data_IF_693489740542
#
_entry.id   IF_693489740542
#
_cell.length_a   1.000
_cell.length_b   1.000
_cell.length_c   1.000
_cell.angle_alpha   90.00
_cell.angle_beta   90.00
_cell.angle_gamma   90.00
#
_symmetry.space_group_name_H-M   'P 1'
#
loop_
_entity.id
_entity.type
_entity.pdbx_description
1 polymer ?
#
# COMPACT_ATOMS: atom_id res chain seq x y z
N UNK A 1 -16.91 29.91 -3.69
CA UNK A 1 -16.51 28.87 -4.39
C UNK A 1 -17.03 28.26 -4.20
N UNK A 2 -16.61 27.17 -2.65
CA UNK A 2 -16.88 25.67 -2.39
C UNK A 2 -17.93 25.53 -1.29
N UNK A 3 -18.89 26.54 -1.05
CA UNK A 3 -19.96 25.99 -0.11
C UNK A 3 -20.92 25.45 -1.21
N UNK A 4 -21.41 24.35 -0.54
CA UNK A 4 -21.68 23.04 -1.16
C UNK A 4 -21.09 22.22 -1.78
N UNK A 5 -19.88 22.10 -1.81
CA UNK A 5 -18.73 21.76 -2.00
C UNK A 5 -18.89 19.89 -1.86
N UNK A 6 -19.69 19.80 -0.86
CA UNK A 6 -19.64 18.21 0.10
C UNK A 6 -20.94 17.83 -0.96
N UNK A 7 -22.03 18.31 -1.62
CA UNK A 7 -23.17 17.60 -2.16
C UNK A 7 -22.19 17.11 -3.90
N UNK A 8 -21.09 18.07 -4.44
CA UNK A 8 -19.97 17.97 -5.36
C UNK A 8 -19.64 16.71 -5.13
N UNK A 9 -18.61 16.84 -4.58
CA UNK A 9 -17.97 15.29 -3.78
C UNK A 9 -18.67 14.53 -3.35
N UNK A 10 -19.19 13.97 -2.85
CA UNK A 10 -20.53 13.06 -3.23
C UNK A 10 -21.26 12.06 -4.38
N UNK A 11 -21.96 13.44 -5.30
CA UNK A 11 -21.91 12.64 -6.46
C UNK A 11 -20.72 12.51 -7.24
N UNK A 12 -19.46 12.69 -6.86
CA UNK A 12 -17.89 12.19 -7.58
C UNK A 12 -17.35 10.85 -7.16
N UNK A 13 -17.83 10.87 -6.08
CA UNK A 13 -17.56 9.32 -5.06
C UNK A 13 -18.60 8.32 -5.70
N UNK A 14 -19.63 8.43 -6.02
CA UNK A 14 -20.89 7.83 -6.22
C UNK A 14 -21.37 7.52 -7.65
N UNK A 15 -20.72 8.22 -8.28
CA UNK A 15 -20.73 8.30 -9.63
C UNK A 15 -21.65 8.56 -10.12
N UNK A 16 -22.80 8.57 -9.20
CA UNK A 16 -24.89 8.90 -9.46
C UNK A 16 -25.24 9.45 -8.63
N UNK A 17 -26.21 10.79 -8.93
CA UNK A 17 -27.40 11.29 -8.02
C UNK A 17 -28.07 10.85 -7.46
N UNK A 18 -28.73 10.05 -7.87
CA UNK A 18 -29.38 8.77 -6.71
C UNK A 18 -28.57 8.41 -5.45
N UNK A 19 -27.44 7.30 -5.92
CA UNK A 19 -26.70 6.80 -4.67
C UNK A 19 -26.08 8.26 -3.74
N UNK A 20 -25.48 9.18 -4.61
CA UNK A 20 -24.94 10.36 -3.82
C UNK A 20 -26.44 10.83 -2.59
N UNK A 21 -27.86 11.04 -3.24
CA UNK A 21 -28.59 11.46 -2.87
C UNK A 21 -29.33 10.49 -1.52
N UNK A 22 -29.08 9.49 -1.49
CA UNK A 22 -29.18 8.29 -0.60
C UNK A 22 -28.09 8.14 0.92
N UNK A 23 -27.00 8.31 -0.15
CA UNK A 23 -25.77 8.57 1.12
C UNK A 23 -26.13 9.66 1.88
N UNK A 24 -25.93 11.30 1.20
CA UNK A 24 -26.76 12.28 1.92
C UNK A 24 -27.95 12.34 2.89
N UNK A 25 -28.90 11.47 2.71
CA UNK A 25 -30.23 11.46 3.25
C UNK A 25 -30.75 12.35 3.09
N UNK A 26 -30.92 13.16 1.32
CA UNK A 26 -31.62 13.85 1.15
C UNK A 26 -32.50 13.50 -0.27
N UNK A 27 -33.46 14.34 -0.88
CA UNK A 27 -33.83 13.48 -2.05
C UNK A 27 -33.50 13.82 -3.60
N UNK A 28 -33.53 13.28 -4.38
CA UNK A 28 -32.56 13.33 -5.32
C UNK A 28 -32.27 14.69 -6.23
N UNK A 29 -34.02 15.18 -6.13
CA UNK A 29 -34.03 16.28 -6.79
C UNK A 29 -33.63 17.56 -6.35
N UNK A 30 -33.47 17.72 -4.76
CA UNK A 30 -32.94 18.70 -4.26
C UNK A 30 -31.59 18.45 -4.32
N UNK A 31 -30.55 17.16 -3.82
CA UNK A 31 -29.39 17.32 -4.54
C UNK A 31 -28.76 17.76 -5.82
N UNK A 32 -29.61 17.30 -6.98
CA UNK A 32 -29.21 17.82 -8.54
C UNK A 32 -29.39 19.50 -8.68
N UNK A 33 -30.37 19.93 -7.58
CA UNK A 33 -30.46 21.32 -7.08
C UNK A 33 -29.14 21.91 -6.13
N UNK A 34 -28.97 21.40 -5.69
CA UNK A 34 -27.84 21.85 -5.22
C UNK A 34 -26.33 21.84 -5.86
N UNK A 35 -25.77 21.17 -6.48
CA UNK A 35 -25.20 20.80 -7.75
C UNK A 35 -25.30 22.02 -8.59
N UNK A 36 -26.68 22.33 -9.41
CA UNK A 36 -26.64 22.98 -9.93
C UNK A 36 -26.43 24.13 -9.80
N UNK A 37 -26.58 24.49 -8.54
CA UNK A 37 -26.57 25.93 -7.64
C UNK A 37 -24.60 26.26 -8.08
N UNK A 38 -24.19 24.96 -7.47
CA UNK A 38 -22.50 25.15 -7.66
C UNK A 38 -22.19 25.48 -8.98
N UNK A 39 -22.85 25.01 -9.76
CA UNK A 39 -22.40 24.76 -10.91
C UNK A 39 -22.49 26.42 -12.08
N UNK A 40 -24.05 26.70 -11.38
CA UNK A 40 -24.00 27.89 -11.53
C UNK A 40 -23.38 29.79 -11.28
N UNK A 41 -22.81 28.73 -10.26
CA UNK A 41 -21.90 30.01 -9.70
C UNK A 41 -20.70 29.87 -9.93
N UNK A 42 -20.06 29.06 -10.58
CA UNK A 42 -18.57 28.50 -11.16
C UNK A 42 -19.00 29.65 -12.80
N UNK A 43 -20.08 29.21 -12.97
CA UNK A 43 -20.31 29.38 -14.50
C UNK A 43 -20.14 28.37 -15.38
N UNK A 44 -19.73 27.39 -15.12
CA UNK A 44 -19.24 25.83 -15.70
C UNK A 44 -19.96 24.44 -15.47
N UNK A 45 -20.87 23.57 -16.37
CA UNK A 45 -20.58 21.96 -15.32
C UNK A 45 -19.51 21.54 -14.92
N UNK A 46 -19.79 20.84 -14.14
CA UNK A 46 -18.86 20.48 -13.50
C UNK A 46 -18.93 19.00 -13.90
N UNK A 47 -20.50 17.84 -14.02
CA UNK A 47 -20.04 16.62 -14.49
C UNK A 47 -20.74 16.71 -15.80
N UNK A 48 -20.23 15.41 -16.36
CA UNK A 48 -20.89 15.20 -17.77
C UNK A 48 -22.14 14.19 -17.42
N UNK A 49 -23.33 14.73 -18.25
CA UNK A 49 -24.76 13.96 -17.84
C UNK A 49 -25.28 13.05 -18.86
N UNK A 50 -24.40 13.16 -19.77
CA UNK A 50 -24.58 12.49 -20.81
C UNK A 50 -23.85 10.84 -20.96
N UNK A 51 -22.75 10.92 -19.71
CA UNK A 51 -22.16 9.71 -19.67
C UNK A 51 -23.02 9.07 -18.79
N UNK A 52 -22.46 7.30 -19.17
CA UNK A 52 -22.79 6.44 -18.05
C UNK A 52 -21.64 5.39 -17.73
N UNK A 53 -21.04 5.03 -16.55
CA UNK A 53 -21.23 5.92 -15.59
C UNK A 53 -20.79 7.92 -15.75
N UNK A 54 -21.55 8.71 -14.59
CA UNK A 54 -21.37 9.43 -14.65
C UNK A 54 -19.78 10.32 -14.37
N UNK A 55 -19.38 11.12 -15.55
CA UNK A 55 -17.97 11.72 -15.73
C UNK A 55 -17.90 12.91 -15.43
N UNK A 56 -16.72 13.38 -15.00
CA UNK A 56 -16.28 14.78 -14.86
C UNK A 56 -16.31 15.24 -15.97
N UNK A 57 -15.99 16.69 -16.22
CA UNK A 57 -16.03 17.64 -16.94
C UNK A 57 -14.49 17.74 -16.79
N UNK A 58 -13.80 18.64 -17.51
CA UNK A 58 -12.47 19.11 -17.50
C UNK A 58 -12.01 20.15 -16.27
N UNK A 59 -13.85 21.48 -16.31
CA UNK A 59 -13.61 21.98 -15.24
C UNK A 59 -13.77 21.88 -14.10
N UNK A 60 -14.69 19.94 -14.28
CA UNK A 60 -15.28 19.23 -12.98
C UNK A 60 -13.93 18.27 -12.63
N UNK A 61 -12.84 18.22 -13.30
CA UNK A 61 -11.67 17.84 -12.37
C UNK A 61 -10.90 18.43 -11.90
N UNK A 62 -10.52 19.86 -12.02
CA UNK A 62 -9.89 20.56 -11.63
C UNK A 62 -10.80 21.32 -10.24
N UNK A 63 -12.00 21.49 -10.12
CA UNK A 63 -12.81 21.29 -9.35
C UNK A 63 -12.69 20.26 -7.96
N UNK A 64 -12.63 19.58 -8.39
CA UNK A 64 -12.67 17.89 -7.62
C UNK A 64 -11.37 18.32 -7.39
N UNK A 65 -10.01 18.68 -7.44
CA UNK A 65 -8.70 18.69 -7.18
C UNK A 65 -8.90 19.81 -6.28
N UNK A 66 -9.45 20.92 -6.28
CA UNK A 66 -9.59 22.22 -5.46
C UNK A 66 -9.76 21.58 -4.31
N UNK A 67 -11.69 21.29 -4.17
CA UNK A 67 -12.16 20.64 -3.18
C UNK A 67 -11.84 19.51 -1.98
N UNK A 68 -10.98 18.79 -2.49
CA UNK A 68 -9.63 17.59 -1.87
C UNK A 68 -9.21 18.68 -1.14
N UNK A 69 -8.44 19.50 -1.78
CA UNK A 69 -7.26 20.77 -0.98
C UNK A 69 -7.66 21.44 0.05
N UNK A 70 -9.22 21.62 -0.21
CA UNK A 70 -10.13 22.38 0.66
C UNK A 70 -10.49 21.17 2.09
N UNK A 71 -10.78 20.14 1.81
CA UNK A 71 -11.03 19.57 2.66
C UNK A 71 -10.05 18.37 3.59
N UNK A 72 -8.63 18.69 3.05
CA UNK A 72 -7.77 18.31 4.03
C UNK A 72 -7.07 19.19 4.67
N UNK A 73 -7.15 20.62 4.24
CA UNK A 73 -7.08 21.54 5.11
C UNK A 73 -7.90 21.84 6.79
N UNK A 74 -9.55 21.58 6.05
CA UNK A 74 -10.69 21.58 7.27
C UNK A 74 -10.01 20.19 8.15
N UNK A 75 -9.30 19.29 7.83
CA UNK A 75 -9.03 17.97 8.43
C UNK A 75 -7.79 18.26 9.63
N UNK A 76 -6.80 18.80 8.57
CA UNK A 76 -5.94 19.28 9.68
C UNK A 76 -6.22 20.41 10.76
N UNK A 77 -7.23 21.24 10.47
CA UNK A 77 -7.39 22.06 11.40
C UNK A 77 -7.86 21.14 12.41
N UNK A 78 -8.91 20.80 12.12
CA UNK A 78 -9.77 19.66 13.07
C UNK A 78 -9.34 19.06 14.01
N UNK A 79 -8.20 18.23 13.44
CA UNK A 79 -6.89 16.87 13.83
C UNK A 79 -6.80 17.95 14.89
N UNK A 80 -6.16 19.53 14.68
CA UNK A 80 -5.38 20.29 15.56
C UNK A 80 -5.88 20.51 16.89
N UNK A 81 -7.41 20.58 16.40
CA UNK A 81 -7.99 21.02 17.87
C UNK A 81 -8.36 19.98 18.57
N UNK A 82 -8.57 18.51 18.15
CA UNK A 82 -8.68 17.45 18.68
C UNK A 82 -7.36 16.95 19.62
N UNK A 83 -6.15 17.58 19.14
CA UNK A 83 -5.15 17.30 19.94
C UNK A 83 -5.22 17.83 21.22
N UNK A 84 -5.24 19.27 21.05
CA UNK A 84 -5.83 19.63 22.55
C UNK A 84 -6.39 19.50 22.78
N UNK A 85 -7.21 18.48 23.47
CA UNK A 85 -7.76 17.50 23.93
C UNK A 85 -7.07 16.57 24.97
N UNK A 86 -5.82 16.33 24.86
CA UNK A 86 -5.27 14.87 24.72
C UNK A 86 -4.99 13.51 24.31
N UNK A 87 -5.36 13.54 22.88
CA UNK A 87 -5.94 12.39 22.56
C UNK A 87 -7.22 11.72 23.43
N UNK A 88 -7.76 12.17 23.78
CA UNK A 88 -9.35 11.78 24.36
C UNK A 88 -10.45 11.01 22.79
N UNK A 89 -10.40 11.72 21.84
CA UNK A 89 -11.33 11.62 20.62
C UNK A 89 -10.25 11.53 19.41
N UNK A 90 -10.63 11.17 18.00
CA UNK A 90 -9.97 11.77 17.03
C UNK A 90 -10.08 10.55 15.92
N UNK A 91 -9.37 10.86 14.53
CA UNK A 91 -9.47 9.60 13.54
C UNK A 91 -8.19 9.57 13.44
N UNK A 92 -8.01 8.32 12.76
CA UNK A 92 -6.25 8.03 12.22
C UNK A 92 -7.01 6.82 10.96
N UNK A 93 -6.64 7.43 9.83
CA UNK A 93 -6.63 6.40 8.41
C UNK A 93 -5.43 6.63 8.09
N UNK A 94 -5.43 4.94 8.29
CA UNK A 94 -4.31 3.85 8.14
C UNK A 94 -4.16 3.28 6.41
N UNK A 95 -2.92 2.77 5.41
CA UNK A 95 -3.28 2.58 4.04
C UNK A 95 -2.28 1.20 3.85
N UNK A 96 -2.84 0.29 3.41
CA UNK A 96 -0.88 -0.54 3.02
C UNK A 96 -1.69 -1.50 1.67
N UNK A 97 -0.62 -1.42 1.11
CA UNK A 97 -1.63 -2.93 0.05
C UNK A 97 -1.32 -4.64 0.90
N UNK A 98 -1.98 -5.26 0.34
CA UNK A 98 -2.49 -6.52 0.90
C UNK A 98 -2.03 -7.01 2.11
N UNK A 99 -0.46 -7.17 1.40
CA UNK A 99 0.41 -7.59 2.76
C UNK A 99 0.75 -6.81 3.69
N UNK A 100 1.05 -6.01 3.51
CA UNK A 100 0.73 -4.88 4.87
C UNK A 100 -0.42 -4.53 5.63
N UNK A 101 -1.67 -4.22 5.25
CA UNK A 101 -3.11 -4.79 5.54
C UNK A 101 -3.37 -5.62 6.37
N UNK A 102 -2.92 -6.64 6.17
CA UNK A 102 -3.43 -8.90 6.61
C UNK A 102 -2.29 -8.88 7.15
N UNK A 103 -0.97 -8.26 7.72
CA UNK A 103 -0.29 -8.70 8.90
C UNK A 103 0.79 -8.03 9.09
N UNK A 104 1.02 -6.72 8.86
CA UNK A 104 1.63 -5.57 9.53
C UNK A 104 0.63 -4.34 10.45
N UNK A 105 0.06 -4.20 9.54
CA UNK A 105 -0.99 -2.94 10.25
C UNK A 105 -1.88 -3.49 11.28
N UNK A 106 -2.67 -4.75 10.96
CA UNK A 106 -3.41 -5.58 12.30
C UNK A 106 -2.98 -5.32 14.15
N UNK A 107 -1.44 -6.31 13.85
CA UNK A 107 -1.25 -6.06 15.21
C UNK A 107 -1.40 -4.41 15.81
N UNK A 108 -0.49 -3.79 15.04
CA UNK A 108 -0.06 -2.59 15.52
C UNK A 108 -1.03 -1.58 15.53
N UNK A 109 -2.12 -1.70 15.00
CA UNK A 109 -3.87 -1.12 15.20
C UNK A 109 -4.56 -1.99 16.29
N UNK A 110 -4.10 -3.00 16.69
CA UNK A 110 -4.71 -3.50 18.40
C UNK A 110 -3.69 -2.86 19.36
N UNK A 111 -2.55 -2.67 18.95
CA UNK A 111 -2.08 -2.24 20.50
C UNK A 111 -2.00 -0.90 20.36
N UNK A 112 -2.71 -0.02 19.15
CA UNK A 112 -2.64 1.25 19.77
C UNK A 112 -4.40 1.58 19.62
N UNK A 113 -5.02 0.63 19.20
CA UNK A 113 -6.73 0.69 19.77
C UNK A 113 -6.90 0.42 21.51
N UNK A 114 -5.43 -0.22 22.06
CA UNK A 114 -5.50 -0.91 23.38
C UNK A 114 -5.11 0.76 24.09
N UNK A 115 -4.39 1.41 23.76
CA UNK A 115 -3.60 2.22 24.81
C UNK A 115 -5.22 3.32 24.31
N UNK A 116 -5.21 3.33 23.56
CA UNK A 116 -5.99 5.28 22.97
C UNK A 116 -7.60 4.58 22.41
N UNK A 117 -8.44 3.96 23.25
CA UNK A 117 -9.42 3.63 22.88
C UNK A 117 -10.52 4.17 22.36
N UNK A 118 -10.40 5.67 22.36
CA UNK A 118 -11.50 6.95 21.80
C UNK A 118 -10.96 7.13 20.39
N UNK A 119 -9.88 6.95 20.05
CA UNK A 119 -9.87 7.16 18.44
C UNK A 119 -9.83 5.92 17.52
N UNK A 120 -10.29 6.41 16.43
CA UNK A 120 -11.12 5.74 15.79
C UNK A 120 -10.18 5.32 14.41
N UNK A 121 -9.92 4.52 14.09
CA UNK A 121 -8.80 3.66 13.17
C UNK A 121 -9.93 3.44 11.99
N UNK A 122 -9.36 3.39 11.16
CA UNK A 122 -9.82 3.21 9.39
C UNK A 122 -8.93 2.07 8.60
N UNK A 123 -8.83 1.67 8.31
CA UNK A 123 -7.45 0.95 6.91
C UNK A 123 -7.91 0.38 6.00
N UNK A 124 -7.20 1.08 4.84
CA UNK A 124 -7.73 1.04 4.09
C UNK A 124 -6.87 0.15 2.89
N UNK A 125 -7.32 -1.12 2.20
CA UNK A 125 -6.22 -1.87 1.23
C UNK A 125 -6.69 -1.32 0.62
N UNK A 126 -5.28 -1.58 -0.71
CA UNK A 126 -5.19 -0.73 -2.30
C UNK A 126 -4.29 -1.50 -2.85
N UNK A 127 -4.02 -0.71 -4.23
CA UNK A 127 -2.77 -0.67 -4.79
C UNK A 127 -1.73 0.35 -4.50
N UNK A 128 -0.30 0.55 -4.32
CA UNK A 128 0.53 1.36 -4.14
C UNK A 128 -0.13 2.86 -4.96
N UNK A 129 -0.30 2.55 -6.50
CA UNK A 129 -0.64 3.86 -7.08
C UNK A 129 -2.38 4.32 -6.49
N UNK A 130 -2.88 3.87 -5.96
CA UNK A 130 -4.27 4.44 -5.30
C UNK A 130 -4.32 4.99 -3.77
N UNK A 131 -3.13 4.35 -3.36
CA UNK A 131 -2.93 4.23 -1.28
C UNK A 131 -2.21 6.36 -1.67
N UNK A 132 -0.94 6.28 -2.97
CA UNK A 132 -0.01 7.47 -2.98
C UNK A 132 -1.43 8.53 -3.18
N UNK A 133 -2.48 8.50 -4.16
CA UNK A 133 -3.53 9.11 -4.56
C UNK A 133 -4.25 9.61 -3.27
N UNK A 134 -4.95 8.77 -2.32
CA UNK A 134 -5.70 8.46 -1.24
C UNK A 134 -4.60 9.64 -0.09
N UNK A 135 -3.72 9.21 -0.07
CA UNK A 135 -2.70 10.00 0.86
C UNK A 135 -2.64 11.39 0.57
N UNK A 136 -2.46 12.02 -1.15
CA UNK A 136 -2.40 12.80 -1.44
C UNK A 136 -3.60 14.03 -1.01
N UNK A 137 -4.62 13.46 -1.46
CA UNK A 137 -5.97 14.14 -1.41
C UNK A 137 -6.32 14.10 0.06
N UNK A 138 -5.11 13.48 1.36
CA UNK A 138 -5.46 13.78 2.70
C UNK A 138 -6.81 12.67 3.02
N UNK A 139 -7.03 11.49 2.15
CA UNK A 139 -8.29 10.80 2.50
C UNK A 139 -7.62 10.05 3.79
N UNK A 140 -6.18 9.75 3.88
CA UNK A 140 -5.42 8.87 4.32
C UNK A 140 -4.27 9.71 5.11
N UNK A 141 -4.20 9.13 6.01
CA UNK A 141 -3.06 9.83 7.13
C UNK A 141 -1.44 9.26 7.33
N UNK A 142 -1.75 8.05 7.00
CA UNK A 142 -0.63 6.79 7.03
C UNK A 142 -0.26 6.13 5.88
N UNK A 143 0.37 5.43 5.36
CA UNK A 143 0.21 4.61 4.43
C UNK A 143 1.46 3.95 4.69
N UNK A 144 2.20 2.22 4.59
CA UNK A 144 3.05 1.27 4.98
C UNK A 144 2.80 1.10 3.49
N UNK A 145 4.43 0.82 3.20
CA UNK A 145 4.89 0.91 1.63
C UNK A 145 6.34 0.65 1.65
N UNK A 146 6.17 -1.03 0.98
CA UNK A 146 8.16 -0.88 -0.03
C UNK A 146 8.50 -0.15 -1.16
N UNK A 147 7.71 0.48 -1.70
CA UNK A 147 7.89 1.42 -3.01
C UNK A 147 8.40 3.06 -2.47
N UNK A 148 9.31 3.10 -2.95
CA UNK A 148 9.75 4.94 -3.13
C UNK A 148 8.87 5.71 -3.64
N UNK A 149 8.09 6.46 -2.93
CA UNK A 149 7.30 7.43 -3.04
C UNK A 149 8.23 8.43 -3.31
N UNK A 150 7.23 9.70 -4.03
CA UNK A 150 7.69 11.11 -4.45
C UNK A 150 8.47 12.06 -3.28
N UNK A 151 9.79 12.39 -2.69
CA UNK A 151 9.89 13.01 -1.73
C UNK A 151 9.48 14.51 -1.96
N UNK A 152 8.94 14.96 -3.49
CA UNK A 152 8.64 16.41 -3.26
C UNK A 152 6.62 16.15 -2.42
N UNK A 153 6.20 15.05 -2.84
CA UNK A 153 4.80 15.21 -2.39
C UNK A 153 5.07 14.38 -1.32
N UNK A 154 5.54 13.73 -0.34
CA UNK A 154 5.26 12.69 0.80
C UNK A 154 6.51 12.69 1.38
N UNK A 155 6.47 13.01 2.65
CA UNK A 155 7.29 13.15 3.92
C UNK A 155 7.33 11.25 4.28
N UNK A 156 8.74 10.86 5.25
CA UNK A 156 8.48 9.70 5.38
C UNK A 156 9.02 8.88 6.67
N UNK A 157 8.82 8.20 7.11
CA UNK A 157 9.44 7.09 8.50
C UNK A 157 9.80 5.73 8.45
N UNK A 158 10.78 5.20 8.43
CA UNK A 158 11.73 4.15 8.00
C UNK A 158 10.99 3.68 9.17
N UNK A 159 10.24 2.30 8.87
CA UNK A 159 9.53 1.40 9.47
C UNK A 159 10.52 0.20 9.81
N UNK A 160 11.21 -0.13 8.63
CA UNK A 160 12.10 -1.44 8.70
C UNK A 160 12.66 -1.82 7.57
N UNK A 161 14.47 -2.55 7.46
CA UNK A 161 14.87 -2.96 6.30
C UNK A 161 14.53 -4.20 6.03
N UNK A 162 14.19 -4.35 4.38
CA UNK A 162 13.47 -5.78 3.97
C UNK A 162 14.75 -6.01 3.22
N UNK A 163 14.29 -7.50 2.98
CA UNK A 163 15.50 -8.26 1.62
C UNK A 163 14.78 -9.22 1.07
N UNK A 164 14.44 -9.01 -0.35
CA UNK A 164 14.38 -9.78 -1.19
C UNK A 164 14.89 -11.35 -1.20
N UNK A 165 13.85 -12.51 -1.09
CA UNK A 165 14.65 -13.83 -1.25
C UNK A 165 14.13 -14.48 -2.55
N UNK A 166 14.58 -15.56 -2.59
CA UNK A 166 14.38 -16.55 -3.55
C UNK A 166 13.84 -17.65 -2.95
N UNK A 167 12.55 -17.91 -3.34
CA UNK A 167 11.61 -18.98 -2.74
C UNK A 167 11.36 -20.05 -3.60
N UNK A 168 12.27 -20.96 -3.79
CA UNK A 168 12.07 -22.38 -4.70
C UNK A 168 10.92 -23.69 -3.66
N UNK A 169 10.16 -24.04 -4.48
CA UNK A 169 9.86 -24.92 -3.78
C UNK A 169 10.50 -26.68 -3.63
N UNK A 170 10.53 -26.99 -2.77
CA UNK A 170 11.26 -28.15 -1.64
C UNK A 170 11.65 -29.42 -2.81
N UNK A 171 10.42 -29.20 -3.39
CA UNK A 171 10.60 -31.18 -4.41
C UNK A 171 11.34 -30.42 -5.77
N UNK A 172 12.11 -29.31 -6.05
CA UNK A 172 12.86 -29.44 -6.84
C UNK A 172 13.75 -29.81 -6.73
N UNK A 173 14.43 -30.91 -7.67
CA UNK A 173 15.69 -31.68 -7.70
C UNK A 173 17.06 -30.71 -7.71
N UNK A 174 17.02 -29.93 -7.99
CA UNK A 174 17.89 -28.52 -7.98
C UNK A 174 18.29 -27.92 -6.86
N UNK A 175 17.33 -27.97 -5.81
CA UNK A 175 17.96 -27.81 -4.47
C UNK A 175 19.07 -28.15 -3.46
N UNK A 176 18.83 -29.81 -4.25
CA UNK A 176 19.74 -30.70 -3.45
C UNK A 176 21.62 -30.71 -4.22
N UNK A 177 21.53 -29.85 -5.31
CA UNK A 177 22.90 -29.25 -5.57
C UNK A 177 23.33 -27.81 -4.96
N UNK A 178 22.12 -27.13 -4.27
CA UNK A 178 22.53 -25.43 -4.20
C UNK A 178 22.26 -25.65 -2.38
N UNK A 179 22.22 -27.16 -2.01
CA UNK A 179 22.84 -27.00 -0.38
C UNK A 179 23.60 -25.90 0.39
N UNK A 180 24.83 -25.10 0.23
CA UNK A 180 25.56 -24.72 0.33
C UNK A 180 24.97 -22.93 0.57
N UNK A 181 23.61 -22.78 -0.53
CA UNK A 181 23.15 -21.86 -0.70
C UNK A 181 21.89 -21.43 0.17
N UNK A 182 21.54 -22.61 0.68
CA UNK A 182 20.48 -22.63 1.40
C UNK A 182 20.16 -21.70 2.79
N UNK A 183 19.35 -20.86 2.90
CA UNK A 183 18.82 -20.32 4.41
C UNK A 183 17.96 -20.94 5.26
N UNK A 184 18.53 -21.63 6.30
CA UNK A 184 16.84 -21.77 7.49
C UNK A 184 16.22 -20.84 7.52
N UNK A 185 14.89 -21.11 7.84
CA UNK A 185 13.98 -20.68 8.09
C UNK A 185 14.08 -19.51 8.99
N UNK A 186 14.45 -20.46 10.19
CA UNK A 186 14.75 -19.42 11.45
C UNK A 186 15.87 -18.61 11.51
N UNK A 187 16.72 -18.43 10.42
CA UNK A 187 17.69 -17.18 10.43
C UNK A 187 17.20 -16.75 9.92
N UNK A 188 15.92 -16.59 8.99
CA UNK A 188 15.85 -15.68 8.16
C UNK A 188 14.22 -15.15 9.38
N UNK A 189 13.64 -15.86 10.09
CA UNK A 189 13.01 -14.90 10.45
C UNK A 189 13.32 -14.05 11.93
N UNK A 190 14.53 -14.41 12.16
CA UNK A 190 15.21 -13.58 13.72
C UNK A 190 16.07 -12.75 12.77
N UNK A 191 16.22 -12.87 11.50
CA UNK A 191 17.32 -11.63 10.75
C UNK A 191 18.31 -12.02 10.45
N UNK A 192 19.34 -13.23 11.13
CA UNK A 192 20.74 -13.78 11.38
C UNK A 192 21.11 -13.94 9.75
N UNK A 193 20.18 -14.26 8.99
CA UNK A 193 21.11 -14.54 7.64
C UNK A 193 21.20 -13.62 6.56
N UNK A 194 21.09 -12.14 6.99
CA UNK A 194 21.86 -11.23 6.97
C UNK A 194 23.15 -11.04 7.06
N UNK A 195 23.42 -11.47 8.10
CA UNK A 195 24.95 -11.02 8.58
C UNK A 195 25.65 -12.47 8.50
N UNK A 196 25.03 -13.65 8.39
CA UNK A 196 25.51 -15.25 8.02
C UNK A 196 26.21 -15.35 6.84
N UNK A 197 27.14 -16.07 6.64
CA UNK A 197 28.25 -16.69 5.84
C UNK A 197 27.69 -16.80 4.30
N UNK A 198 26.07 -17.55 4.62
CA UNK A 198 25.53 -18.33 3.18
C UNK A 198 25.96 -17.37 2.13
N UNK A 199 26.35 -17.60 1.19
CA UNK A 199 26.59 -16.70 -0.63
C UNK A 199 25.42 -16.60 -0.94
N UNK A 200 25.00 -15.47 -1.72
CA UNK A 200 24.05 -15.84 -2.56
C UNK A 200 23.80 -16.95 -3.98
N UNK A 201 22.73 -16.53 -4.23
CA UNK A 201 23.08 -18.14 -5.20
C UNK A 201 23.15 -17.18 -6.60
N UNK A 202 23.89 -17.80 -7.59
CA UNK A 202 23.90 -17.41 -8.50
C UNK A 202 22.57 -17.91 -9.53
N UNK A 203 21.78 -16.68 -10.05
CA UNK A 203 20.15 -17.31 -10.84
C UNK A 203 20.30 -18.16 -12.04
N UNK A 204 21.47 -18.18 -13.12
CA UNK A 204 21.41 -18.88 -13.91
C UNK A 204 21.43 -20.48 -13.67
N UNK A 205 21.34 -20.79 -12.34
CA UNK A 205 21.17 -21.96 -12.05
C UNK A 205 19.83 -22.60 -11.78
N UNK A 206 19.07 -21.39 -12.48
CA UNK A 206 17.43 -21.65 -12.22
C UNK A 206 17.01 -21.58 -13.25
N UNK A 207 17.74 -21.45 -14.38
CA UNK A 207 17.34 -21.39 -16.06
C UNK A 207 16.22 -22.34 -16.74
N UNK A 208 15.86 -22.98 -16.01
CA UNK A 208 15.06 -24.15 -16.72
C UNK A 208 13.74 -24.62 -15.98
N UNK A 209 13.95 -23.94 -14.85
CA UNK A 209 13.07 -23.44 -13.57
C UNK A 209 11.54 -22.69 -14.13
N UNK A 210 10.57 -23.13 -13.61
CA UNK A 210 9.16 -22.07 -13.64
C UNK A 210 9.34 -21.26 -12.92
N UNK A 211 8.66 -19.46 -13.34
CA UNK A 211 8.59 -18.22 -12.42
C UNK A 211 7.43 -18.08 -12.06
N UNK A 212 7.32 -17.52 -11.07
CA UNK A 212 6.22 -16.66 -10.55
C UNK A 212 6.95 -15.46 -10.08
N UNK A 213 6.56 -14.71 -11.29
CA UNK A 213 6.69 -12.80 -10.93
C UNK A 213 5.55 -12.13 -10.61
N UNK A 214 5.98 -11.12 -10.05
CA UNK A 214 4.79 -10.13 -10.02
C UNK A 214 4.98 -9.17 -10.90
N UNK A 215 3.60 -7.79 -11.35
CA UNK A 215 3.64 -7.38 -12.62
C UNK A 215 4.90 -6.43 -12.08
N UNK A 216 5.05 -5.62 -13.18
CA UNK A 216 6.13 -4.36 -13.09
C UNK A 216 5.49 -3.22 -12.14
N UNK A 217 4.30 -3.03 -12.22
CA UNK A 217 4.00 -1.86 -11.39
C UNK A 217 3.92 -2.03 -10.05
N UNK A 218 4.17 -3.55 -9.47
CA UNK A 218 4.31 -3.62 -8.56
C UNK A 218 5.93 -3.81 -7.84
N UNK A 219 6.20 -2.60 -6.85
CA UNK A 219 8.13 -2.72 -6.12
C UNK A 219 8.68 -4.10 -6.60
N UNK A 220 8.30 -4.83 -6.07
CA UNK A 220 8.90 -6.27 -5.82
C UNK A 220 8.48 -7.31 -7.66
N UNK A 221 8.07 -7.23 -7.95
CA UNK A 221 8.14 -7.34 -9.50
C UNK A 221 8.67 -6.35 -10.41
N UNK A 222 9.07 -5.14 -10.51
CA UNK A 222 10.10 -4.29 -10.73
C UNK A 222 11.33 -4.99 -10.10
N UNK A 223 11.80 -5.14 -9.00
CA UNK A 223 12.63 -5.42 -8.31
C UNK A 223 13.48 -6.97 -8.90
N UNK A 224 12.39 -7.74 -9.21
CA UNK A 224 13.17 -9.01 -9.48
C UNK A 224 13.48 -9.07 -11.02
N UNK A 225 12.65 -8.44 -12.01
CA UNK A 225 13.03 -7.94 -13.36
C UNK A 225 14.87 -7.27 -13.24
N UNK A 226 14.90 -6.45 -12.29
CA UNK A 226 16.24 -5.70 -11.93
C UNK A 226 17.17 -6.51 -11.71
N UNK A 227 17.21 -7.60 -11.12
CA UNK A 227 17.89 -8.66 -10.03
C UNK A 227 18.31 -9.58 -11.37
N UNK A 228 17.21 -9.94 -12.29
CA UNK A 228 17.53 -10.62 -13.19
C UNK A 228 18.35 -10.17 -14.42
N UNK A 229 17.96 -8.90 -14.72
CA UNK A 229 18.97 -8.25 -16.04
C UNK A 229 20.06 -8.27 -15.05
N UNK A 230 20.51 -7.85 -14.26
CA UNK A 230 22.05 -7.22 -13.50
C UNK A 230 22.86 -8.64 -13.15
N UNK A 231 22.11 -9.91 -13.17
CA UNK A 231 22.39 -11.13 -13.52
C UNK A 231 22.62 -11.67 -14.79
N UNK A 232 22.30 -10.93 -15.91
CA UNK A 232 21.71 -11.20 -17.18
C UNK A 232 21.35 -12.76 -16.79
N UNK A 233 20.19 -12.89 -16.21
CA UNK A 233 19.30 -14.31 -16.40
C UNK A 233 17.93 -13.73 -16.98
N UNK A 234 17.31 -14.46 -17.79
CA UNK A 234 15.86 -14.21 -18.67
C UNK A 234 15.18 -15.89 -17.75
N UNK A 235 14.04 -15.84 -16.86
CA UNK A 235 13.12 -16.44 -16.36
C UNK A 235 12.14 -16.89 -16.93
N UNK A 236 11.78 -17.85 -16.72
CA UNK A 236 10.65 -18.80 -17.84
C UNK A 236 9.51 -18.48 -16.86
N UNK A 237 8.79 -17.63 -17.29
CA UNK A 237 7.61 -16.49 -16.33
C UNK A 237 6.19 -17.91 -17.53
N UNK A 238 5.69 -18.29 -15.87
CA UNK A 238 4.42 -19.25 -16.19
C UNK A 238 3.20 -18.46 -15.23
N UNK A 239 3.56 -18.05 -14.49
CA UNK A 239 2.26 -16.85 -13.72
C UNK A 239 2.44 -15.31 -13.48
N UNK A 240 1.94 -14.27 -13.99
CA UNK A 240 2.36 -12.97 -13.44
C UNK A 240 1.21 -12.54 -12.66
N UNK A 241 1.33 -12.32 -11.61
CA UNK A 241 0.64 -11.86 -10.13
C UNK A 241 0.55 -10.32 -9.99
N UNK A 242 -0.10 -9.98 -9.16
CA UNK A 242 -0.37 -8.62 -8.33
C UNK A 242 0.19 -8.86 -6.89
N UNK A 243 -0.02 -9.64 -6.19
CA UNK A 243 -0.02 -10.13 -4.47
C UNK A 243 1.02 -10.89 -4.47
N UNK A 244 2.43 -10.68 -3.73
CA UNK A 244 3.10 -11.40 -3.08
C UNK A 244 2.52 -12.27 -2.24
N UNK A 245 1.61 -12.68 -1.41
CA UNK A 245 1.12 -13.79 -0.66
C UNK A 245 0.45 -14.81 -1.63
N UNK A 246 -0.40 -14.15 -2.81
CA UNK A 246 -0.91 -15.40 -4.10
C UNK A 246 0.93 -15.70 -4.60
N UNK A 247 1.13 -15.57 -4.73
CA UNK A 247 2.70 -15.98 -5.56
C UNK A 247 3.21 -16.60 -4.67
N UNK A 248 4.14 -16.35 -2.82
CA UNK A 248 4.13 -17.39 -2.15
C UNK A 248 2.81 -18.44 -2.01
N UNK A 249 1.80 -18.30 -1.79
CA UNK A 249 0.99 -19.92 -1.63
C UNK A 249 1.15 -20.57 -3.06
N UNK A 250 1.25 -20.18 -4.02
CA UNK A 250 1.03 -21.07 -5.30
C UNK A 250 2.57 -21.58 -5.56
N UNK A 251 3.56 -20.75 -5.07
CA UNK A 251 5.40 -21.63 -4.70
C UNK A 251 4.99 -23.09 -3.66
N UNK A 252 4.28 -22.47 -2.67
CA UNK A 252 3.68 -23.55 -1.36
C UNK A 252 3.52 -24.73 -2.31
N UNK A 253 2.67 -24.92 -3.31
CA UNK A 253 2.14 -25.56 -4.15
C UNK A 253 2.66 -26.65 -4.75
N UNK A 254 4.60 -25.87 -5.45
CA UNK A 254 5.44 -26.86 -6.23
C UNK A 254 5.34 -26.12 -7.91
N UNK A 255 4.35 -25.24 -7.79
CA UNK A 255 4.30 -24.55 -9.29
C UNK A 255 5.26 -23.50 -10.11
N UNK A 256 5.86 -22.97 -8.96
CA UNK A 256 6.66 -21.99 -9.82
C UNK A 256 7.72 -21.57 -8.14
N UNK A 257 9.02 -20.82 -8.92
CA UNK A 257 9.94 -20.15 -8.02
C UNK A 257 9.37 -19.02 -7.93
N UNK A 258 9.55 -18.13 -6.83
CA UNK A 258 9.06 -16.63 -6.52
C UNK A 258 10.13 -15.97 -5.78
N UNK A 259 9.91 -14.44 -5.98
CA UNK A 259 10.95 -13.89 -5.09
C UNK A 259 9.60 -12.85 -4.06
N UNK A 260 10.42 -12.83 -3.24
CA UNK A 260 9.73 -12.73 -1.66
C UNK A 260 10.46 -12.10 -0.27
N UNK A 261 9.29 -11.22 0.21
CA UNK A 261 10.18 -10.26 1.19
C UNK A 261 10.46 -11.46 2.31
N UNK A 262 11.48 -11.28 2.97
CA UNK A 262 12.01 -11.85 4.48
C UNK A 262 11.21 -11.23 5.48
N UNK A 263 10.50 -10.08 4.90
CA UNK A 263 9.32 -9.30 6.20
C UNK A 263 7.95 -10.45 5.89
N UNK A 264 7.66 -10.87 4.95
CA UNK A 264 6.72 -11.51 4.86
C UNK A 264 6.92 -13.07 5.76
N UNK A 265 8.00 -13.91 5.13
CA UNK A 265 8.48 -14.74 6.02
C UNK A 265 8.49 -14.53 7.48
N UNK A 266 8.93 -13.63 8.39
CA UNK A 266 8.69 -13.35 9.92
C UNK A 266 7.35 -13.34 10.26
N UNK A 267 6.17 -13.43 9.27
CA UNK A 267 4.90 -12.98 9.60
C UNK A 267 3.99 -14.19 9.17
N UNK A 268 4.19 -15.24 8.38
CA UNK A 268 3.27 -15.95 7.77
C UNK A 268 3.71 -17.02 8.75
N UNK A 269 2.77 -18.14 9.14
CA UNK A 269 2.84 -19.07 9.65
C UNK A 269 3.99 -19.86 8.71
N UNK A 270 4.70 -20.76 9.26
CA UNK A 270 5.88 -21.38 8.68
C UNK A 270 5.38 -22.81 7.93
N UNK A 271 6.06 -22.83 6.35
CA UNK A 271 5.62 -23.59 5.38
C UNK A 271 6.89 -24.42 5.20
N UNK A 272 6.91 -25.56 5.36
CA UNK A 272 8.14 -26.31 5.08
C UNK A 272 8.28 -26.83 3.71
N UNK A 273 7.19 -26.11 2.53
CA UNK A 273 7.38 -26.82 1.52
C UNK A 273 8.04 -26.07 0.31
N UNK A 274 9.14 -24.89 1.17
CA UNK A 274 10.14 -24.09 0.16
C UNK A 274 11.27 -23.83 1.14
N UNK A 275 12.54 -23.65 -0.17
CA UNK A 275 13.78 -23.55 0.44
C UNK A 275 13.81 -22.14 0.09
N UNK A 276 14.70 -21.38 0.41
CA UNK A 276 14.91 -20.41 0.76
C UNK A 276 16.24 -19.60 0.26
N UNK A 277 16.76 -18.80 -0.60
CA UNK A 277 18.39 -18.53 -1.15
C UNK A 277 18.39 -17.28 -1.29
N UNK A 278 19.64 -16.42 -1.11
CA UNK A 278 20.08 -15.05 -1.19
C UNK A 278 20.38 -14.80 -2.50
N UNK A 279 19.77 -13.21 -2.73
CA UNK A 279 19.83 -12.92 -3.74
C UNK A 279 21.06 -11.83 -3.79
N UNK A 280 21.78 -11.56 -5.23
CA UNK A 280 22.82 -11.38 -5.21
C UNK A 280 22.43 -9.81 -5.47
N UNK A 281 23.24 -9.00 -5.12
CA UNK A 281 22.85 -7.44 -5.70
C UNK A 281 22.36 -6.60 -4.66
N UNK A 282 22.60 -5.44 -4.65
CA UNK A 282 21.85 -4.59 -4.10
C UNK A 282 20.34 -4.19 -4.01
N UNK A 283 20.01 -4.75 -5.58
CA UNK A 283 18.59 -4.59 -5.85
C UNK A 283 17.78 -5.36 -4.91
N UNK A 284 18.06 -6.37 -4.09
CA UNK A 284 17.29 -7.38 -3.67
C UNK A 284 17.08 -6.03 -2.09
N UNK A 285 17.92 -5.47 -1.61
CA UNK A 285 17.65 -4.39 -0.02
C UNK A 285 16.80 -3.94 -0.70
N UNK A 286 15.93 -3.57 0.09
CA UNK A 286 14.41 -1.97 0.26
C UNK A 286 14.56 -1.63 1.87
N UNK A 287 14.05 -0.53 2.08
CA UNK A 287 13.35 -0.08 3.24
C UNK A 287 11.92 -0.30 2.75
N UNK A 288 11.11 -0.35 3.97
CA UNK A 288 9.62 -0.49 4.36
C UNK A 288 9.49 1.19 5.16
N UNK A 289 8.38 1.91 4.63
CA UNK A 289 8.35 3.11 5.02
C UNK A 289 6.71 3.46 5.37
N UNK A 290 6.69 4.10 6.92
CA UNK A 290 5.09 5.15 7.00
C UNK A 290 5.58 6.02 5.69
N UNK A 291 4.60 6.75 4.99
CA UNK A 291 4.39 7.83 4.41
C UNK A 291 3.18 8.69 4.89
N UNK A 292 3.55 10.09 4.80
CA UNK A 292 2.46 11.05 5.12
C UNK A 292 2.64 12.10 4.04
N UNK A 293 1.41 12.60 3.22
CA UNK A 293 1.34 14.44 2.31
C UNK A 293 2.15 15.15 3.51
N UNK A 294 3.36 16.21 2.48
CA UNK A 294 4.34 17.13 2.85
C UNK A 294 3.49 17.93 3.19
N UNK A 295 4.09 18.39 4.47
CA UNK A 295 3.09 19.53 4.88
C UNK A 295 2.20 19.84 5.68
N UNK A 296 1.30 18.64 5.84
CA UNK A 296 0.30 18.16 6.42
C UNK A 296 0.98 18.15 7.74
N UNK A 297 -0.47 18.56 9.10
CA UNK A 297 -0.67 18.58 10.36
C UNK A 297 -0.03 17.05 11.23
N UNK A 298 1.24 16.74 11.71
CA UNK A 298 1.00 15.43 12.04
C UNK A 298 0.98 15.68 13.27
N UNK A 299 -0.36 14.58 13.46
CA UNK A 299 -1.51 14.75 14.16
C UNK A 299 -0.49 13.84 15.16
N UNK A 300 -1.07 13.90 16.54
CA UNK A 300 -0.70 13.49 18.05
C UNK A 300 -0.95 11.91 18.16
N UNK A 301 -1.81 11.55 17.10
CA UNK A 301 -2.29 10.09 16.86
C UNK A 301 -1.55 9.68 15.85
N UNK A 302 -1.21 10.25 14.86
CA UNK A 302 0.24 9.80 13.64
C UNK A 302 1.44 9.70 14.58
N UNK A 303 1.68 10.55 15.38
CA UNK A 303 3.08 10.43 16.10
C UNK A 303 3.25 9.02 16.92
N UNK A 304 1.85 9.14 18.12
CA UNK A 304 1.61 7.68 18.81
C UNK A 304 1.56 6.32 18.17
N UNK A 305 1.64 6.41 16.79
CA UNK A 305 1.36 5.33 15.98
C UNK A 305 2.52 4.83 15.59
N UNK A 306 3.57 5.90 14.81
CA UNK A 306 5.08 5.45 14.58
C UNK A 306 5.58 5.28 15.66
N UNK A 307 5.13 5.72 16.92
CA UNK A 307 6.06 5.34 17.81
C UNK A 307 6.13 4.00 18.61
N UNK A 308 4.79 3.00 18.14
CA UNK A 308 4.92 1.88 18.84
C UNK A 308 5.70 0.56 18.40
N UNK A 309 6.36 -0.15 19.14
CA UNK A 309 7.42 -0.89 18.94
C UNK A 309 6.76 -1.36 17.94
N UNK A 310 7.59 -2.07 16.95
CA UNK A 310 7.79 -3.20 15.79
C UNK A 310 8.32 -4.44 16.65
N UNK A 311 6.86 -5.26 17.18
CA UNK A 311 7.38 -6.23 17.59
C UNK A 311 7.20 -7.52 16.06
#
# INVERSE_FOLDING_TARGET
>A
MFQGMEYIYEVYKEKSFSKAAAALFISQPSLSANVKRVENRIGYPIFDRSTKPLQLTEVGKHYIEAVEKVMDIENNLENFLLDLGNLKTGTLNVGGSNFFSSWILPPLIADFSQKFPHVQISLVEESTAKLSQFLQAGKLDLVIDNCILDNQIFEHYTYQKEQLLLAVPKNYSINTRLQEYQIPIEEIRNGQFRSSHIPSVPLNKFENEPFIILRSDNDTGKRALTICQENHFSPSVVFRLDQQMTAYNIACLGMGITFIGDLLLSRVPTNSELIFYKLPGQSSKRTVFFYWKKGRYISRAMEEFLKLPFS
#
